data_IF_227782569451
#
_entry.id   IF_227782569451
#
_cell.length_a   1.000
_cell.length_b   1.000
_cell.length_c   1.000
_cell.angle_alpha   90.00
_cell.angle_beta   90.00
_cell.angle_gamma   90.00
#
_symmetry.space_group_name_H-M   'P 1'
#
loop_
_entity.id
_entity.type
_entity.pdbx_description
1 polymer ?
#
# COMPACT_ATOMS: atom_id res chain seq x y z
N UNK A 1 2.80 -2.11 18.82
CA UNK A 1 1.15 -2.00 17.68
C UNK A 1 0.18 -1.93 18.64
N UNK A 2 0.31 -2.28 20.27
CA UNK A 2 -1.14 -1.26 20.39
C UNK A 2 -1.17 0.07 20.45
N UNK A 3 -0.47 0.84 20.00
CA UNK A 3 0.08 2.32 20.13
C UNK A 3 -1.42 2.65 18.66
N UNK A 4 -1.27 1.88 17.53
CA UNK A 4 -2.21 2.15 16.56
C UNK A 4 -3.47 1.64 17.11
N UNK A 5 -3.46 0.23 17.81
CA UNK A 5 -5.18 0.00 18.35
C UNK A 5 -5.55 1.23 19.20
N UNK A 6 -5.14 1.87 19.82
CA UNK A 6 -5.32 3.13 20.70
C UNK A 6 -5.54 4.61 20.11
N UNK A 7 -4.89 4.42 19.27
CA UNK A 7 -4.93 6.09 18.16
C UNK A 7 -6.03 6.12 17.14
N UNK A 8 -6.57 7.12 17.38
CA UNK A 8 -7.72 7.77 16.45
C UNK A 8 -7.45 7.81 15.21
N UNK A 9 -6.55 8.57 15.21
CA UNK A 9 -6.08 9.00 13.76
C UNK A 9 -4.33 9.08 13.62
N UNK A 10 -3.82 8.94 12.74
CA UNK A 10 -2.53 8.45 12.28
C UNK A 10 -2.24 10.09 11.59
N UNK A 11 -1.35 10.82 12.30
CA UNK A 11 -0.32 11.98 11.12
C UNK A 11 0.82 11.55 10.92
N UNK A 12 1.28 11.39 10.05
CA UNK A 12 2.77 11.02 9.69
C UNK A 12 3.00 11.87 8.40
N UNK A 13 3.96 11.56 8.07
CA UNK A 13 4.81 12.49 6.66
C UNK A 13 5.10 11.05 5.19
N UNK A 14 6.25 10.70 5.21
CA UNK A 14 6.28 10.05 4.15
C UNK A 14 6.87 8.58 5.12
N UNK A 15 6.19 7.99 5.57
CA UNK A 15 6.72 7.14 6.22
C UNK A 15 5.69 6.11 6.13
N UNK A 16 6.38 4.70 5.97
CA UNK A 16 5.62 3.22 5.85
C UNK A 16 4.55 2.79 7.07
N UNK A 17 4.40 3.06 8.07
CA UNK A 17 4.09 3.04 9.51
C UNK A 17 2.28 3.60 8.92
N UNK A 18 1.93 4.31 7.82
CA UNK A 18 0.86 4.85 7.02
C UNK A 18 0.12 3.00 6.89
N UNK A 19 0.64 1.93 6.29
CA UNK A 19 0.18 0.73 6.11
C UNK A 19 -0.21 0.08 7.40
N UNK A 20 0.40 0.01 8.57
CA UNK A 20 -0.06 -0.70 9.55
C UNK A 20 -1.31 0.12 10.23
N UNK A 21 -1.53 1.40 10.01
CA UNK A 21 -2.64 2.19 10.38
C UNK A 21 -3.91 1.39 9.25
N UNK A 22 -3.57 1.87 8.21
CA UNK A 22 -4.26 1.19 7.18
C UNK A 22 -5.03 0.04 7.03
N UNK A 23 -3.87 -1.05 7.78
CA UNK A 23 -4.35 -2.36 7.53
C UNK A 23 -5.80 -2.45 8.64
N UNK A 24 -5.68 -1.93 9.99
CA UNK A 24 -6.78 -1.71 11.15
C UNK A 24 -7.57 -0.52 11.00
N UNK A 25 -7.55 -0.19 9.46
CA UNK A 25 -8.90 0.82 8.98
C UNK A 25 -8.42 1.84 9.96
N UNK A 26 -7.35 2.48 10.48
CA UNK A 26 -7.24 4.15 11.33
C UNK A 26 -7.19 4.97 10.06
N UNK A 27 -7.86 5.99 10.40
CA UNK A 27 -7.61 7.42 9.47
C UNK A 27 -6.63 7.90 9.79
N UNK A 28 -5.51 8.45 8.83
CA UNK A 28 -4.82 8.48 8.31
C UNK A 28 -4.70 10.30 7.54
N UNK A 29 -3.97 10.93 8.53
CA UNK A 29 -3.70 12.48 7.56
C UNK A 29 -1.69 12.02 6.98
N UNK A 30 -1.53 12.72 6.01
CA UNK A 30 -0.19 12.78 5.77
C UNK A 30 -0.09 14.16 5.54
N UNK A 31 1.45 15.24 6.26
CA UNK A 31 1.69 16.33 6.46
C UNK A 31 2.97 16.34 5.79
N UNK A 32 3.13 16.85 4.39
CA UNK A 32 4.35 16.88 3.85
C UNK A 32 4.21 18.37 3.50
N UNK A 33 4.92 19.05 4.61
CA UNK A 33 5.06 20.19 4.17
C UNK A 33 6.24 20.43 3.74
N UNK A 34 7.31 19.76 3.14
CA UNK A 34 8.54 19.75 2.81
C UNK A 34 8.50 18.65 1.39
N UNK A 35 7.52 18.55 1.04
CA UNK A 35 6.92 17.92 -0.36
C UNK A 35 8.08 17.72 -1.78
N UNK A 36 8.22 19.21 -1.73
CA UNK A 36 9.25 19.66 -2.53
C UNK A 36 10.88 18.89 -2.48
N UNK A 37 11.06 19.15 -1.05
CA UNK A 37 12.67 18.92 -0.54
C UNK A 37 12.84 17.20 -0.46
N UNK A 38 11.70 16.47 -0.14
CA UNK A 38 11.53 15.13 0.59
C UNK A 38 11.72 14.32 -0.72
N UNK A 39 10.46 14.94 -1.88
CA UNK A 39 10.40 14.10 -2.83
C UNK A 39 11.84 14.52 -3.73
N UNK A 40 12.11 15.75 -4.11
CA UNK A 40 13.29 15.76 -5.01
C UNK A 40 14.47 15.32 -5.63
N UNK A 41 15.18 14.37 -4.39
CA UNK A 41 15.85 13.36 -4.85
C UNK A 41 16.88 12.34 -3.56
N UNK A 42 16.55 12.87 -2.54
CA UNK A 42 17.36 12.08 -1.31
C UNK A 42 16.74 11.40 -0.39
N UNK A 43 15.57 11.39 -0.25
CA UNK A 43 14.67 10.46 1.09
C UNK A 43 13.63 9.06 1.01
N UNK A 44 13.22 9.28 -0.10
CA UNK A 44 12.26 8.43 -0.67
C UNK A 44 12.29 7.41 -2.08
N UNK A 45 12.61 6.31 -1.78
CA UNK A 45 12.97 5.28 -2.93
C UNK A 45 12.65 5.85 -4.20
N UNK A 46 13.52 5.17 -5.34
CA UNK A 46 12.78 5.46 -6.89
C UNK A 46 11.36 6.33 -6.89
N UNK A 47 11.80 7.89 -7.60
CA UNK A 47 10.67 8.40 -8.29
C UNK A 47 9.71 7.28 -9.16
N UNK A 48 8.65 6.83 -8.61
CA UNK A 48 7.19 6.45 -9.40
C UNK A 48 7.00 5.09 -8.53
N UNK A 49 6.93 4.40 -7.65
CA UNK A 49 6.50 3.27 -6.92
C UNK A 49 5.06 3.57 -6.26
N UNK A 50 5.59 4.60 -5.60
CA UNK A 50 4.07 5.12 -4.89
C UNK A 50 4.12 6.59 -4.82
N UNK A 51 2.74 7.38 -5.29
CA UNK A 51 2.70 8.55 -5.30
C UNK A 51 1.35 8.97 -3.65
N UNK A 52 1.16 9.69 -3.17
CA UNK A 52 0.62 10.00 -2.32
C UNK A 52 -0.89 10.53 -2.73
N UNK A 53 -1.29 11.51 -4.01
CA UNK A 53 -2.79 11.75 -4.29
C UNK A 53 -2.92 10.38 -4.98
N UNK A 54 -2.35 9.99 -5.47
CA UNK A 54 -2.99 8.58 -6.18
C UNK A 54 -3.32 7.39 -5.61
N UNK A 55 -2.05 7.38 -5.08
CA UNK A 55 -2.11 6.09 -4.46
C UNK A 55 -2.45 5.96 -2.85
N UNK A 56 -1.93 7.41 -1.89
CA UNK A 56 -2.11 7.66 -0.48
C UNK A 56 -3.44 6.87 0.03
N UNK A 57 -3.08 6.39 1.31
CA UNK A 57 -4.53 5.44 2.00
C UNK A 57 -4.95 6.74 2.93
N UNK A 58 -4.95 8.72 2.54
CA UNK A 58 -5.36 9.38 3.19
C UNK A 58 -4.95 10.62 2.93
N UNK A 59 -5.33 11.76 3.18
CA UNK A 59 -5.23 13.36 2.43
C UNK A 59 -3.96 13.29 2.51
N UNK A 60 -3.25 14.20 1.82
CA UNK A 60 -2.43 14.92 1.96
C UNK A 60 -2.48 16.43 2.27
N UNK A 61 -1.44 17.26 3.37
CA UNK A 61 -1.91 18.81 4.35
C UNK A 61 -0.16 18.85 3.76
N UNK A 62 -0.30 20.41 3.52
CA UNK A 62 1.21 20.69 3.28
C UNK A 62 0.74 21.93 4.27
N UNK A 63 0.02 22.28 5.09
CA UNK A 63 0.06 23.27 6.28
C UNK A 63 -0.10 22.60 6.97
N UNK A 64 0.19 23.33 8.43
CA UNK A 64 -0.36 22.45 9.78
C UNK A 64 -1.53 23.28 10.18
N UNK A 65 -2.14 24.04 9.81
CA UNK A 65 -3.58 24.57 9.73
C UNK A 65 -3.96 23.34 9.26
N UNK A 66 -3.71 22.89 7.79
CA UNK A 66 -4.70 21.77 7.10
C UNK A 66 -4.55 20.78 7.69
N UNK A 67 -3.55 20.05 8.12
CA UNK A 67 -2.89 18.75 9.02
C UNK A 67 -4.45 18.64 10.05
N UNK A 68 -4.11 20.24 10.81
CA UNK A 68 -4.61 19.95 12.11
C UNK A 68 -6.75 19.62 11.40
N UNK A 69 -6.76 20.45 10.59
CA UNK A 69 -8.33 20.65 10.25
C UNK A 69 -8.68 19.27 9.88
N UNK A 70 -7.74 18.61 9.17
CA UNK A 70 -8.12 17.37 8.51
C UNK A 70 -7.97 16.46 9.29
N UNK A 71 -7.14 16.56 10.54
CA UNK A 71 -7.23 15.73 11.99
C UNK A 71 -8.61 15.48 12.28
N UNK A 72 -9.29 16.58 12.46
CA UNK A 72 -10.28 17.38 13.88
C UNK A 72 -11.43 16.19 12.59
N UNK A 73 -11.68 16.51 11.30
CA UNK A 73 -12.22 16.06 10.51
C UNK A 73 -12.41 14.66 10.33
N UNK A 74 -11.83 13.55 10.70
CA UNK A 74 -11.31 12.62 10.29
C UNK A 74 -11.16 11.63 11.87
N UNK A 75 -11.00 12.34 13.05
CA UNK A 75 -11.60 12.44 14.23
C UNK A 75 -13.09 11.98 14.36
N UNK A 76 -13.62 13.36 14.32
CA UNK A 76 -15.06 13.20 13.96
C UNK A 76 -15.98 12.22 12.95
N UNK A 77 -15.28 11.58 11.94
CA UNK A 77 -15.96 10.76 11.36
C UNK A 77 -15.48 9.32 11.79
N UNK A 78 -14.51 9.09 12.55
CA UNK A 78 -13.67 8.02 13.18
C UNK A 78 -13.36 7.26 12.17
N UNK A 79 -13.55 7.33 10.64
CA UNK A 79 -13.36 6.21 9.81
C UNK A 79 -12.50 6.87 8.64
N UNK A 80 -11.70 6.15 8.03
CA UNK A 80 -10.94 6.72 6.44
C UNK A 80 -12.25 7.76 5.49
N UNK A 81 -11.89 8.75 4.55
CA UNK A 81 -12.74 9.06 3.81
C UNK A 81 -13.13 7.93 2.77
N UNK A 82 -13.97 7.90 2.10
CA UNK A 82 -14.78 6.89 1.33
C UNK A 82 -13.50 6.74 -0.25
N UNK A 83 -12.80 7.93 -0.55
CA UNK A 83 -11.44 7.84 -1.08
C UNK A 83 -11.00 6.22 -1.30
N UNK A 84 -10.10 6.76 0.39
CA UNK A 84 -9.17 6.09 0.76
C UNK A 84 -10.14 4.18 1.16
N UNK A 85 -10.78 4.54 1.99
CA UNK A 85 -11.50 3.33 2.36
C UNK A 85 -11.41 1.99 1.31
N UNK A 86 -11.56 2.71 -0.30
CA UNK A 86 -11.73 2.09 -1.49
C UNK A 86 -9.97 1.73 -1.65
N UNK A 87 -9.02 2.59 -1.45
CA UNK A 87 -7.51 2.43 -1.68
C UNK A 87 -7.12 0.87 -1.03
N UNK A 88 -7.52 1.60 0.29
CA UNK A 88 -7.09 0.59 1.69
C UNK A 88 -7.60 -1.12 1.29
N UNK A 89 -9.01 -0.87 0.49
CA UNK A 89 -9.37 -2.39 0.42
C UNK A 89 -8.68 -3.49 -0.59
N UNK A 90 -8.13 -2.02 -1.87
CA UNK A 90 -7.44 -2.95 -2.86
C UNK A 90 -6.10 -3.05 -2.28
N UNK A 91 -5.55 -2.50 -1.67
CA UNK A 91 -3.92 -2.45 -0.87
C UNK A 91 -3.64 -3.86 -0.12
N UNK A 92 -5.12 -4.09 0.37
CA UNK A 92 -5.44 -5.28 1.32
C UNK A 92 -6.24 -6.54 1.07
N UNK A 93 -5.67 -6.97 0.18
CA UNK A 93 -6.78 -8.43 -0.36
C UNK A 93 -7.29 -9.05 0.28
N UNK A 94 -6.90 -9.52 1.72
CA UNK A 94 -6.62 -10.40 2.16
C UNK A 94 -6.18 -10.02 3.49
N UNK A 95 -7.35 -10.02 4.03
CA UNK A 95 -7.54 -9.27 6.32
C UNK A 95 -8.04 -10.28 6.83
N UNK A 96 -8.27 -11.52 6.79
CA UNK A 96 -8.88 -12.46 7.14
C UNK A 96 -8.34 -12.73 8.51
N UNK A 97 -6.83 -12.02 8.96
CA UNK A 97 -6.04 -12.73 10.08
C UNK A 97 -5.33 -13.68 9.96
N UNK A 98 -5.46 -14.85 8.96
CA UNK A 98 -4.53 -15.72 8.04
C UNK A 98 -3.21 -15.70 7.45
N UNK A 99 -2.25 -14.47 7.70
CA UNK A 99 -1.81 -14.25 6.59
C UNK A 99 -0.27 -14.65 7.08
N UNK A 100 -0.09 -15.11 8.27
CA UNK A 100 0.91 -16.24 8.66
C UNK A 100 0.82 -17.85 8.07
N UNK A 101 -0.21 -18.09 8.18
CA UNK A 101 -0.64 -19.12 7.75
C UNK A 101 -0.81 -19.59 6.58
N UNK A 102 -1.21 -18.88 5.76
CA UNK A 102 -0.83 -18.45 3.95
C UNK A 102 0.96 -18.41 3.78
N UNK A 103 1.61 -17.48 4.37
CA UNK A 103 3.24 -17.58 4.07
C UNK A 103 3.98 -18.73 4.15
N UNK A 104 3.42 -19.28 5.96
CA UNK A 104 3.71 -20.85 5.91
C UNK A 104 3.33 -21.93 5.05
N UNK A 105 2.30 -21.89 4.77
CA UNK A 105 1.86 -23.09 3.35
C UNK A 105 2.64 -22.98 2.44
N UNK A 106 2.72 -21.56 1.84
CA UNK A 106 3.58 -21.24 0.67
C UNK A 106 4.90 -21.75 0.69
N UNK A 107 5.75 -21.27 1.89
CA UNK A 107 6.97 -21.75 2.62
C UNK A 107 7.26 -23.27 2.24
N UNK A 108 6.42 -24.28 3.05
CA UNK A 108 6.19 -25.73 3.06
C UNK A 108 6.14 -26.05 1.24
N UNK A 109 4.73 -25.74 0.54
CA UNK A 109 4.91 -26.05 -1.09
C UNK A 109 6.25 -25.78 -1.61
N UNK A 110 6.71 -24.41 -1.46
CA UNK A 110 8.10 -24.55 -1.98
C UNK A 110 9.36 -25.40 -2.05
N UNK A 111 9.80 -25.90 -1.00
CA UNK A 111 10.24 -26.56 -0.14
C UNK A 111 10.24 -28.11 -0.93
N UNK A 112 9.07 -28.50 -1.18
CA UNK A 112 8.63 -30.02 -1.66
C UNK A 112 9.50 -30.50 -3.09
N UNK A 113 10.37 -30.99 -3.08
CA UNK A 113 10.73 -31.78 -4.09
C UNK A 113 10.35 -31.84 -5.51
N UNK A 114 10.28 -30.71 -6.60
CA UNK A 114 9.49 -31.02 -7.32
C UNK A 114 9.44 -32.07 -8.00
N UNK A 115 8.17 -33.13 -7.99
CA UNK A 115 8.12 -34.45 -8.55
C UNK A 115 8.41 -34.48 -10.38
N UNK A 116 9.08 -35.66 -10.98
CA UNK A 116 9.05 -35.17 -12.21
C UNK A 116 8.00 -34.86 -13.35
N UNK A 117 6.91 -35.23 -12.45
CA UNK A 117 5.26 -34.83 -13.52
C UNK A 117 4.84 -33.52 -13.13
N UNK A 118 6.02 -32.59 -12.65
CA UNK A 118 5.37 -31.24 -12.81
C UNK A 118 6.39 -30.04 -13.30
N UNK A 119 7.63 -30.48 -13.76
CA UNK A 119 8.42 -29.79 -14.25
C UNK A 119 8.59 -29.72 -15.59
N UNK A 120 7.26 -30.39 -16.17
CA UNK A 120 6.75 -30.66 -17.99
C UNK A 120 5.98 -29.55 -17.95
N UNK A 121 5.20 -29.03 -17.04
CA UNK A 121 3.82 -28.12 -17.61
C UNK A 121 4.31 -26.20 -17.78
N UNK A 122 5.80 -25.83 -17.28
CA UNK A 122 6.76 -24.65 -17.15
C UNK A 122 6.88 -23.71 -18.37
N UNK A 123 6.73 -24.43 -19.77
CA UNK A 123 7.89 -24.38 -20.87
C UNK A 123 6.91 -23.85 -21.78
N UNK A 124 5.67 -22.87 -21.72
CA UNK A 124 5.14 -22.61 -23.07
C UNK A 124 5.07 -21.06 -23.05
N UNK A 125 6.44 -20.52 -23.40
CA UNK A 125 6.65 -18.96 -23.65
C UNK A 125 5.20 -18.41 -25.00
N UNK A 126 4.96 -17.64 -25.03
CA UNK A 126 4.10 -16.86 -25.84
C UNK A 126 4.85 -16.49 -27.07
N UNK A 127 4.40 -16.86 -28.16
CA UNK A 127 5.69 -16.34 -29.36
C UNK A 127 4.92 -15.34 -29.51
N UNK A 128 6.47 -14.08 -30.30
CA UNK A 128 5.84 -12.76 -30.79
C UNK A 128 5.24 -12.62 -31.37
N UNK A 129 4.19 -11.17 -31.43
CA UNK A 129 3.47 -11.17 -32.27
C UNK A 129 3.51 -11.06 -33.73
N UNK A 130 2.76 -11.04 -34.65
CA UNK A 130 3.39 -11.29 -36.12
C UNK A 130 3.02 -9.71 -36.46
N UNK A 131 4.40 -9.43 -36.74
CA UNK A 131 4.54 -8.28 -37.58
C UNK A 131 3.75 -7.64 -38.61
N UNK A 132 2.86 -6.54 -38.63
CA UNK A 132 1.98 -6.17 -40.13
C UNK A 132 2.67 -5.90 -41.44
N UNK A 133 2.57 -6.31 -42.44
CA UNK A 133 2.96 -6.40 -43.95
C UNK A 133 2.19 -5.33 -43.86
N UNK A 134 2.98 -4.05 -44.64
CA UNK A 134 2.38 -3.18 -46.26
C UNK A 134 1.96 -2.07 -45.65
N UNK A 135 2.66 -0.97 -45.73
CA UNK A 135 3.08 0.03 -46.91
C UNK A 135 3.96 0.82 -47.28
#
# INVERSE_FOLDING_TARGET
QELFARAAVLVTDYSSVAFDAAYIDRPIVYFQFDRELALGGEHVGRHGYFDYDRDGLGPVATTADEAVRLTVELLEAGKPRELHRRRIAATFPARDGRCRERVFTEILRSTRPLSSAEASVSHSTPGPPASPTGL
#
